data_IF_365642916102
#
_entry.id   IF_365642916102
#
_cell.length_a   1.000
_cell.length_b   1.000
_cell.length_c   1.000
_cell.angle_alpha   90.00
_cell.angle_beta   90.00
_cell.angle_gamma   90.00
#
_symmetry.space_group_name_H-M   'P 1'
#
loop_
_entity.id
_entity.type
_entity.pdbx_description
1 polymer ?
#
# COMPACT_ATOMS: atom_id res chain seq x y z
N UNK A 1 2.33 17.20 13.70
CA UNK A 1 2.58 16.09 13.04
C UNK A 1 3.63 15.43 13.63
N UNK A 2 3.60 13.67 14.08
CA UNK A 2 4.67 13.08 14.47
C UNK A 2 5.74 12.71 12.81
N UNK A 3 6.81 13.21 12.28
CA UNK A 3 7.76 12.93 11.80
C UNK A 3 8.74 12.00 12.58
N UNK A 4 8.92 10.74 12.29
CA UNK A 4 9.73 9.63 12.26
C UNK A 4 10.66 8.90 11.09
N UNK A 5 11.42 8.46 11.34
CA UNK A 5 12.26 7.33 10.95
C UNK A 5 11.34 6.54 10.72
N UNK A 6 11.77 5.72 9.22
CA UNK A 6 11.06 4.55 9.39
C UNK A 6 11.54 3.53 9.80
N UNK A 7 12.92 3.32 10.07
CA UNK A 7 13.72 2.29 10.21
C UNK A 7 13.57 2.45 11.86
N UNK A 8 14.69 3.48 12.33
CA UNK A 8 14.77 3.32 13.67
C UNK A 8 13.66 4.23 14.52
N UNK A 9 12.28 4.65 14.14
CA UNK A 9 11.35 4.71 14.82
C UNK A 9 11.92 6.46 15.94
N UNK A 10 12.83 6.91 15.35
CA UNK A 10 13.21 8.10 15.98
C UNK A 10 12.38 8.93 15.40
N UNK A 11 12.08 10.10 16.76
CA UNK A 11 10.64 11.08 16.26
C UNK A 11 11.59 12.42 15.68
N UNK A 12 11.29 13.02 15.15
CA UNK A 12 11.87 14.21 14.73
C UNK A 12 11.11 15.61 14.70
N UNK A 13 11.11 16.50 15.12
CA UNK A 13 10.75 18.22 15.28
C UNK A 13 11.33 18.66 14.05
N UNK A 14 10.05 19.20 13.39
CA UNK A 14 10.84 20.18 12.54
C UNK A 14 11.18 21.56 13.18
N UNK A 15 12.20 21.86 12.71
CA UNK A 15 13.26 23.15 13.03
C UNK A 15 13.41 24.06 12.02
N UNK A 16 14.02 25.20 12.30
CA UNK A 16 14.59 26.26 11.32
C UNK A 16 15.92 25.73 10.46
N UNK A 17 16.57 24.96 10.96
CA UNK A 17 17.82 24.80 10.15
C UNK A 17 17.87 23.43 9.42
N UNK A 18 16.78 23.14 8.94
CA UNK A 18 16.85 22.52 7.35
C UNK A 18 15.22 22.10 7.23
N UNK A 19 15.00 21.48 6.06
CA UNK A 19 13.55 20.62 5.90
C UNK A 19 13.31 19.23 5.99
N UNK A 20 12.73 18.96 6.27
CA UNK A 20 12.32 17.47 6.48
C UNK A 20 11.60 17.05 4.82
N UNK A 21 12.18 15.52 5.00
CA UNK A 21 11.90 15.23 3.45
C UNK A 21 11.01 13.64 3.32
N UNK A 22 9.79 13.15 2.69
CA UNK A 22 9.83 12.21 2.61
C UNK A 22 10.47 11.26 1.82
N UNK A 23 10.25 10.41 2.38
CA UNK A 23 11.19 8.38 2.36
C UNK A 23 11.89 8.60 0.62
N UNK A 24 10.45 8.79 0.58
CA UNK A 24 9.98 8.54 -1.23
C UNK A 24 10.40 9.64 -2.20
N UNK A 25 10.95 10.95 -1.48
CA UNK A 25 11.35 12.06 -2.35
C UNK A 25 12.83 11.48 -1.72
N UNK A 26 13.35 11.59 -1.09
CA UNK A 26 14.78 11.20 -0.66
C UNK A 26 15.70 10.43 -1.89
N UNK A 27 14.79 9.20 -1.54
CA UNK A 27 15.08 7.63 -2.56
C UNK A 27 14.87 8.27 -4.38
N UNK A 28 13.91 8.96 -4.73
CA UNK A 28 13.41 9.54 -5.96
C UNK A 28 14.68 10.41 -6.26
N UNK A 29 15.19 11.20 -5.44
CA UNK A 29 16.26 12.54 -5.86
C UNK A 29 17.70 12.12 -5.37
N UNK A 30 17.67 10.79 -4.91
CA UNK A 30 19.07 10.06 -4.30
C UNK A 30 19.67 10.85 -3.40
N UNK A 31 19.03 11.39 -2.61
CA UNK A 31 19.67 12.14 -0.97
C UNK A 31 19.57 11.81 0.31
N UNK A 32 20.46 12.31 0.51
CA UNK A 32 20.71 11.63 2.35
C UNK A 32 20.63 13.17 3.14
N UNK A 33 20.34 12.51 4.74
CA UNK A 33 20.37 13.45 5.76
C UNK A 33 21.48 14.32 5.57
N UNK A 34 21.57 16.11 5.48
CA UNK A 34 22.53 16.87 5.42
C UNK A 34 22.88 17.32 4.12
N UNK A 35 22.50 17.01 2.73
CA UNK A 35 22.76 17.13 1.73
C UNK A 35 21.85 18.50 1.35
N UNK A 36 22.07 18.90 0.83
CA UNK A 36 21.36 20.36 -0.04
C UNK A 36 20.33 19.97 -1.45
N UNK A 37 19.28 20.15 -1.72
CA UNK A 37 18.47 20.01 -2.85
C UNK A 37 18.41 21.24 -3.30
N UNK A 38 18.00 21.33 -4.61
CA UNK A 38 17.64 22.89 -5.53
C UNK A 38 15.93 22.18 -5.73
N UNK A 39 14.97 23.32 -5.26
CA UNK A 39 13.44 23.41 -5.44
C UNK A 39 13.88 24.36 -6.24
N UNK A 40 12.86 23.78 -7.75
CA UNK A 40 12.14 25.03 -8.47
C UNK A 40 10.84 25.17 -8.34
N UNK A 41 10.09 26.28 -8.31
CA UNK A 41 8.28 26.67 -8.29
C UNK A 41 8.48 27.14 -9.89
N UNK A 42 8.15 26.47 -10.58
CA UNK A 42 7.55 26.70 -11.68
C UNK A 42 8.61 27.23 -12.78
N UNK A 43 9.01 28.47 -12.90
CA UNK A 43 9.77 29.43 -13.79
C UNK A 43 10.56 29.67 -12.99
N UNK A 44 10.32 30.00 -11.47
CA UNK A 44 11.08 30.96 -10.85
C UNK A 44 12.68 30.31 -10.32
N UNK A 45 13.70 31.06 -10.02
CA UNK A 45 15.13 30.46 -9.96
C UNK A 45 15.00 29.81 -8.68
N UNK A 46 15.65 28.89 -8.71
CA UNK A 46 15.67 27.37 -7.46
C UNK A 46 16.49 28.28 -6.76
N UNK A 47 15.54 27.20 -5.14
CA UNK A 47 16.40 28.03 -4.04
C UNK A 47 16.91 26.38 -3.43
N UNK A 48 18.03 26.74 -2.45
CA UNK A 48 18.67 25.22 -2.15
C UNK A 48 18.06 25.63 -0.86
N UNK A 49 17.98 24.14 -0.74
CA UNK A 49 17.31 23.82 0.30
C UNK A 49 17.87 22.60 1.26
N UNK A 50 18.49 22.70 2.47
CA UNK A 50 19.17 22.13 3.52
C UNK A 50 18.37 20.61 3.67
N UNK A 51 18.14 19.79 4.05
CA UNK A 51 17.79 18.59 4.53
C UNK A 51 18.45 17.89 5.85
N UNK A 52 17.22 18.31 6.42
CA UNK A 52 17.81 17.86 8.33
C UNK A 52 17.17 16.73 8.39
N UNK A 53 16.14 15.89 7.76
CA UNK A 53 15.80 15.02 7.88
C UNK A 53 15.11 13.96 6.90
N UNK A 54 14.72 13.00 7.36
CA UNK A 54 14.30 12.05 6.09
C UNK A 54 12.69 11.16 7.15
N UNK A 55 12.01 11.39 6.48
CA UNK A 55 10.59 10.79 7.74
C UNK A 55 9.88 10.03 6.80
N UNK A 56 9.37 8.97 7.52
CA UNK A 56 8.28 8.09 6.55
C UNK A 56 6.79 8.65 6.31
N UNK A 57 6.85 8.20 4.96
CA UNK A 57 5.54 9.04 4.15
C UNK A 57 5.15 7.98 3.10
N UNK A 58 3.94 7.02 3.56
CA UNK A 58 3.97 6.53 2.06
C UNK A 58 3.27 6.94 1.23
N UNK A 59 2.17 8.14 0.94
CA UNK A 59 1.75 8.73 -0.04
C UNK A 59 2.29 10.31 -0.37
N UNK A 60 2.31 10.43 -2.01
CA UNK A 60 2.90 11.59 -1.96
C UNK A 60 4.45 12.04 -1.88
N UNK A 61 5.08 13.13 -2.27
CA UNK A 61 6.10 13.87 -2.04
C UNK A 61 6.12 15.12 -1.51
N UNK A 62 6.31 14.73 -0.38
CA UNK A 62 6.13 15.96 0.77
C UNK A 62 7.71 16.37 0.89
N UNK A 63 7.87 17.83 1.05
CA UNK A 63 8.82 18.63 1.32
C UNK A 63 8.61 19.42 3.20
N UNK A 64 8.63 19.46 4.19
CA UNK A 64 7.68 20.21 5.52
C UNK A 64 8.82 21.42 6.01
N UNK A 65 8.92 22.40 6.02
CA UNK A 65 8.96 23.61 6.21
C UNK A 65 8.63 24.39 7.46
N UNK A 66 9.13 24.82 8.10
CA UNK A 66 8.69 25.96 9.58
C UNK A 66 8.80 27.26 8.67
N UNK A 67 7.52 27.87 9.10
CA UNK A 67 7.16 29.04 8.51
C UNK A 67 8.34 30.01 8.66
N UNK A 68 9.04 29.83 9.75
CA UNK A 68 10.90 30.90 9.56
C UNK A 68 11.70 30.24 8.62
N UNK A 69 11.90 28.64 8.80
CA UNK A 69 12.75 28.49 7.37
C UNK A 69 12.44 28.66 6.61
N UNK A 70 10.96 28.33 5.77
CA UNK A 70 10.46 28.95 4.67
C UNK A 70 10.87 30.31 3.90
N UNK A 71 10.65 31.67 4.48
CA UNK A 71 10.77 32.90 4.64
C UNK A 71 12.20 32.69 4.48
N UNK A 72 13.75 32.57 5.27
CA UNK A 72 15.00 32.35 4.99
C UNK A 72 14.97 32.10 3.70
N UNK A 73 14.58 31.08 3.59
CA UNK A 73 14.81 30.38 1.51
C UNK A 73 14.68 31.08 0.98
N UNK A 74 12.85 31.23 0.63
CA UNK A 74 12.19 31.75 -0.06
C UNK A 74 12.37 33.31 -0.33
N UNK A 75 12.58 34.04 1.03
CA UNK A 75 12.44 35.53 0.87
C UNK A 75 11.12 36.38 1.34
N UNK A 76 9.96 35.31 0.78
CA UNK A 76 9.12 35.34 1.17
C UNK A 76 8.00 34.98 1.90
N UNK A 77 6.94 35.12 2.74
CA UNK A 77 5.85 34.56 3.78
C UNK A 77 5.19 33.53 3.32
N UNK A 78 5.35 32.49 3.65
CA UNK A 78 4.49 31.31 3.45
C UNK A 78 3.40 31.77 3.45
N UNK A 79 2.41 30.86 1.92
CA UNK A 79 0.73 31.47 1.95
C UNK A 79 0.50 29.80 2.03
N UNK A 80 -0.47 29.71 2.86
CA UNK A 80 -1.47 28.56 3.33
C UNK A 80 -2.93 28.43 2.42
N UNK A 81 -2.84 27.41 1.65
CA UNK A 81 -4.09 26.71 1.22
C UNK A 81 -4.64 25.54 1.72
N UNK A 82 -4.36 24.68 2.47
CA UNK A 82 -4.83 23.69 2.96
C UNK A 82 -4.81 23.84 4.93
N UNK A 83 -5.97 23.67 5.64
CA UNK A 83 -5.61 23.36 6.52
C UNK A 83 -5.85 22.10 7.09
N UNK A 84 -5.30 21.38 7.70
CA UNK A 84 -5.54 20.07 8.64
C UNK A 84 -5.56 20.25 9.64
N UNK A 85 -6.77 19.48 10.47
CA UNK A 85 -7.35 19.39 11.90
C UNK A 85 -7.84 18.24 11.97
N UNK A 86 -7.73 17.90 13.22
CA UNK A 86 -8.26 16.58 14.29
C UNK A 86 -9.53 16.78 14.88
N UNK A 87 -10.28 16.01 14.34
CA UNK A 87 -11.35 16.09 15.45
C UNK A 87 -11.38 15.78 17.09
N UNK A 88 -11.43 16.14 18.05
CA UNK A 88 -11.64 15.63 19.46
C UNK A 88 -11.75 14.20 19.75
N UNK A 89 -11.49 13.10 20.25
CA UNK A 89 -12.34 12.32 20.49
C UNK A 89 -13.63 12.23 21.45
N UNK A 90 -14.83 11.28 20.93
CA UNK A 90 -15.67 11.40 21.26
C UNK A 90 -16.88 12.08 20.28
N UNK A 91 -16.32 12.93 18.81
CA UNK A 91 -17.16 12.95 17.87
C UNK A 91 -17.33 11.92 17.32
N UNK A 92 -18.50 11.73 16.37
CA UNK A 92 -18.90 10.66 15.58
C UNK A 92 -18.74 11.11 14.35
N UNK A 93 -18.60 9.90 13.46
CA UNK A 93 -18.23 10.69 11.77
C UNK A 93 -19.00 11.43 11.32
N UNK A 94 -20.23 11.34 11.75
CA UNK A 94 -21.56 12.15 11.17
C UNK A 94 -21.58 13.73 11.28
N UNK A 95 -21.18 13.75 13.02
CA UNK A 95 -21.12 14.88 13.46
C UNK A 95 -20.06 15.75 12.68
N UNK A 96 -18.66 15.22 12.28
CA UNK A 96 -17.64 15.60 11.76
C UNK A 96 -17.56 15.61 10.18
N UNK A 97 -18.56 15.01 9.83
CA UNK A 97 -19.20 15.55 8.43
C UNK A 97 -20.60 17.21 8.15
N UNK A 98 -21.13 16.83 9.34
CA UNK A 98 -22.14 18.27 9.54
C UNK A 98 -21.14 19.32 9.67
N UNK A 99 -19.94 19.19 10.63
CA UNK A 99 -19.03 20.48 10.54
C UNK A 99 -18.61 20.58 9.41
N UNK A 100 -18.18 19.99 8.70
CA UNK A 100 -17.13 20.10 7.25
C UNK A 100 -18.45 20.87 6.28
N UNK A 101 -19.61 20.30 6.20
CA UNK A 101 -20.65 21.21 5.58
C UNK A 101 -20.69 22.41 5.97
N UNK A 102 -20.80 22.47 7.26
CA UNK A 102 -21.03 24.22 7.49
C UNK A 102 -19.45 25.09 7.23
N UNK A 103 -18.56 24.08 7.02
CA UNK A 103 -16.90 24.92 6.97
C UNK A 103 -17.24 25.09 4.96
N UNK A 104 -17.55 24.18 4.38
CA UNK A 104 -17.49 24.08 2.47
C UNK A 104 -18.53 25.01 2.40
N UNK A 105 -19.53 25.53 3.57
CA UNK A 105 -20.80 26.62 3.18
C UNK A 105 -19.95 27.94 2.74
N UNK A 106 -18.39 27.91 3.32
CA UNK A 106 -18.07 29.32 3.18
C UNK A 106 -17.35 29.43 1.82
N UNK A 107 -17.22 30.60 1.07
CA UNK A 107 -17.03 31.20 -0.36
C UNK A 107 -15.82 30.93 -0.34
N UNK A 108 -14.51 31.13 0.59
CA UNK A 108 -13.12 30.29 0.91
C UNK A 108 -12.92 29.25 0.63
N UNK A 109 -13.88 28.40 0.86
CA UNK A 109 -13.28 26.65 0.84
C UNK A 109 -13.78 25.95 -0.25
N UNK A 110 -12.51 25.34 -1.30
CA UNK A 110 -13.30 24.60 -1.92
C UNK A 110 -12.96 23.56 -2.25
N UNK A 111 -12.67 22.61 -1.49
CA UNK A 111 -13.10 21.42 -0.74
C UNK A 111 -12.56 20.85 0.71
N UNK A 112 -13.55 19.73 0.44
CA UNK A 112 -12.86 19.28 2.10
C UNK A 112 -12.16 17.68 1.68
N UNK A 113 -11.46 16.94 2.74
CA UNK A 113 -11.63 15.83 2.11
C UNK A 113 -11.34 15.15 3.87
N UNK A 114 -12.50 14.09 3.64
CA UNK A 114 -12.01 12.97 4.79
C UNK A 114 -10.89 11.72 4.58
N UNK A 115 -9.97 11.33 6.08
CA UNK A 115 -9.32 10.60 5.99
C UNK A 115 -10.09 9.34 6.33
N UNK A 116 -11.29 8.85 6.63
CA UNK A 116 -11.89 8.41 6.36
C UNK A 116 -12.61 7.86 5.26
N UNK A 117 -13.05 8.39 4.78
CA UNK A 117 -13.47 8.29 2.81
C UNK A 117 -12.13 7.69 2.12
N UNK A 118 -11.30 8.58 2.65
CA UNK A 118 -9.87 7.80 1.61
C UNK A 118 -9.34 6.27 2.01
N UNK A 119 -9.56 6.48 3.11
CA UNK A 119 -9.57 4.72 4.34
C UNK A 119 -10.49 3.69 3.44
N UNK A 120 -11.29 3.89 3.29
CA UNK A 120 -13.22 3.30 2.88
C UNK A 120 -12.61 3.16 1.21
N UNK A 121 -12.05 4.00 0.35
CA UNK A 121 -11.86 3.77 -1.09
C UNK A 121 -10.54 2.68 -1.00
N UNK A 122 -9.67 3.11 -0.09
CA UNK A 122 -8.29 1.93 -0.35
C UNK A 122 -8.72 0.82 -0.16
N UNK A 123 -9.81 0.42 0.93
CA UNK A 123 -10.18 -0.95 1.70
C UNK A 123 -11.03 -1.48 0.91
N UNK A 124 -11.78 -0.70 -0.19
CA UNK A 124 -12.60 -1.21 -1.41
C UNK A 124 -12.02 -1.74 -2.22
N UNK A 125 -10.64 -1.20 -2.52
CA UNK A 125 -9.54 -1.40 -3.99
C UNK A 125 -9.08 -2.58 -3.68
N UNK A 126 -8.75 -3.11 -2.12
CA UNK A 126 -8.42 -4.11 -1.88
C UNK A 126 -9.08 -5.00 -1.84
N UNK A 127 -10.50 -5.31 -1.15
CA UNK A 127 -11.27 -5.99 -1.64
C UNK A 127 -11.33 -6.44 -3.06
N UNK A 128 -11.19 -5.53 -3.79
CA UNK A 128 -11.43 -5.96 -5.70
C UNK A 128 -9.97 -6.87 -5.76
N UNK A 129 -9.11 -6.40 -4.99
CA UNK A 129 -7.91 -7.52 -5.77
C UNK A 129 -7.86 -8.61 -5.11
N UNK A 130 -8.78 -8.64 -3.75
CA UNK A 130 -8.77 -10.13 -2.92
C UNK A 130 -9.51 -11.42 -3.59
N UNK A 131 -10.66 -10.74 -4.91
CA UNK A 131 -11.48 -11.21 -6.02
C UNK A 131 -10.58 -12.12 -6.89
N UNK A 132 -9.65 -10.95 -7.23
CA UNK A 132 -8.95 -11.47 -8.30
C UNK A 132 -7.90 -12.75 -7.67
N UNK A 133 -7.42 -12.47 -6.96
CA UNK A 133 -6.82 -13.71 -6.03
C UNK A 133 -7.36 -14.86 -5.81
N UNK A 134 -8.79 -15.02 -5.48
CA UNK A 134 -9.74 -16.13 -5.41
C UNK A 134 -9.50 -16.73 -6.77
N UNK A 135 -9.91 -15.38 -7.46
CA UNK A 135 -10.05 -16.40 -9.24
C UNK A 135 -8.85 -17.29 -9.43
N UNK A 136 -7.62 -16.66 -9.30
CA UNK A 136 -6.12 -17.29 -9.73
C UNK A 136 -6.22 -18.36 -8.88
N UNK A 137 -6.72 -18.69 -7.34
CA UNK A 137 -6.46 -19.66 -6.54
C UNK A 137 -7.36 -20.92 -7.35
N UNK A 138 -8.33 -20.67 -7.52
CA UNK A 138 -9.36 -21.52 -7.68
C UNK A 138 -9.09 -21.90 -9.48
N UNK A 139 -8.90 -21.06 -10.60
CA UNK A 139 -7.99 -21.27 -11.51
C UNK A 139 -6.89 -22.98 -11.23
N UNK A 140 -6.15 -22.33 -10.74
CA UNK A 140 -4.85 -23.07 -10.26
C UNK A 140 -5.52 -24.42 -9.75
N UNK A 141 -5.85 -24.61 -8.56
CA UNK A 141 -6.62 -25.67 -8.36
C UNK A 141 -7.42 -26.42 -9.47
N UNK A 142 -8.66 -26.32 -10.51
CA UNK A 142 -8.72 -26.85 -11.71
C UNK A 142 -7.82 -27.36 -12.03
N UNK A 143 -6.39 -26.37 -12.85
CA UNK A 143 -5.73 -27.03 -13.64
C UNK A 143 -5.15 -27.74 -12.73
N UNK A 144 -4.68 -27.57 -11.68
CA UNK A 144 -4.04 -29.11 -10.81
C UNK A 144 -4.20 -30.23 -11.03
N UNK A 145 -5.94 -30.06 -11.02
CA UNK A 145 -7.22 -31.48 -11.01
C UNK A 145 -7.15 -31.93 -11.89
N UNK A 146 -6.72 -31.29 -12.84
CA UNK A 146 -6.95 -32.01 -14.76
C UNK A 146 -5.37 -32.74 -14.68
N UNK A 147 -4.66 -31.77 -14.61
CA UNK A 147 -3.17 -32.75 -14.84
C UNK A 147 -2.79 -33.79 -13.68
N UNK A 148 -3.69 -33.80 -12.62
CA UNK A 148 -3.32 -35.09 -11.86
C UNK A 148 -4.53 -36.05 -12.20
N UNK A 149 -5.90 -36.10 -12.86
CA UNK A 149 -6.58 -36.72 -13.71
C UNK A 149 -5.97 -37.39 -14.30
N UNK A 150 -5.33 -37.07 -15.80
CA UNK A 150 -4.58 -37.47 -16.64
C UNK A 150 -3.65 -38.27 -16.29
N UNK A 151 -2.24 -37.49 -15.36
CA UNK A 151 -1.40 -38.55 -14.78
C UNK A 151 -2.33 -40.09 -14.27
N UNK A 152 -3.11 -40.05 -13.49
CA UNK A 152 -3.81 -40.70 -12.61
C UNK A 152 -4.24 -41.64 -13.88
N UNK A 153 -5.20 -41.36 -14.77
CA UNK A 153 -6.04 -42.40 -16.26
C UNK A 153 -4.46 -42.66 -16.77
N UNK A 154 -3.43 -42.26 -16.79
CA UNK A 154 -2.34 -42.48 -17.76
C UNK A 154 -1.66 -44.13 -16.79
N UNK A 155 -1.52 -43.81 -15.66
CA UNK A 155 -1.09 -45.06 -14.75
C UNK A 155 -2.00 -45.56 -15.07
N UNK A 156 -3.14 -46.00 -14.77
CA UNK A 156 -3.88 -46.80 -14.90
C UNK A 156 -3.84 -47.46 -15.98
N UNK A 157 -3.99 -46.77 -17.38
CA UNK A 157 -4.05 -47.32 -18.88
C UNK A 157 -2.46 -48.22 -19.10
N UNK A 158 -1.53 -47.52 -18.27
CA UNK A 158 -0.10 -48.63 -18.19
C UNK A 158 -0.37 -49.52 -18.02
N UNK A 159 -1.05 -49.74 -16.56
CA UNK A 159 -1.01 -51.07 -15.54
C UNK A 159 -2.29 -51.62 -16.00
N UNK A 160 -2.53 -51.38 -17.07
CA UNK A 160 -3.73 -52.06 -17.51
C UNK A 160 -3.73 -53.99 -17.29
N UNK A 161 -2.74 -54.34 -17.24
CA UNK A 161 -2.50 -55.85 -18.21
C UNK A 161 -1.88 -56.39 -16.56
N UNK A 162 -1.47 -55.52 -15.53
CA UNK A 162 -1.38 -56.19 -14.04
C UNK A 162 -2.42 -56.27 -13.40
N UNK A 163 -3.38 -55.17 -13.32
CA UNK A 163 -4.33 -55.20 -12.92
C UNK A 163 -5.50 -55.92 -12.93
N UNK A 164 -5.19 -56.47 -14.04
CA UNK A 164 -6.16 -57.40 -15.20
C UNK A 164 -5.75 -58.83 -14.26
N UNK A 165 -4.68 -58.95 -14.39
CA UNK A 165 -3.82 -60.25 -13.69
C UNK A 165 -4.54 -60.37 -11.73
N UNK A 166 -3.99 -59.22 -11.52
CA UNK A 166 -4.55 -59.33 -9.74
C UNK A 166 -5.80 -59.35 -9.94
N UNK A 167 -6.98 -59.25 -10.23
CA UNK A 167 -8.20 -59.41 -10.64
C UNK A 167 -8.27 -61.12 -11.27
N UNK A 168 -7.86 -61.36 -11.78
CA UNK A 168 -7.88 -63.51 -12.25
C UNK A 168 -7.54 -63.93 -11.15
N UNK A 169 -6.97 -63.09 -9.98
CA UNK A 169 -6.24 -63.86 -9.17
C UNK A 169 -6.76 -63.69 -7.45
N UNK A 170 -8.17 -63.27 -8.27
CA UNK A 170 -9.37 -63.26 -6.93
C UNK A 170 -8.92 -61.60 -6.03
N UNK A 171 -8.62 -61.21 -6.51
CA UNK A 171 -8.35 -59.70 -5.91
C UNK A 171 -9.75 -58.85 -5.85
N UNK A 172 -10.38 -58.26 -4.62
CA UNK A 172 -11.15 -57.42 -5.19
C UNK A 172 -11.12 -55.76 -5.45
N UNK A 173 -12.14 -55.29 -6.31
CA UNK A 173 -11.97 -54.03 -6.52
C UNK A 173 -11.28 -53.02 -5.90
N UNK A 174 -11.41 -52.99 -4.18
CA UNK A 174 -11.15 -52.05 -3.34
C UNK A 174 -9.41 -52.39 -2.84
N UNK A 175 -9.39 -53.52 -3.16
CA UNK A 175 -8.05 -54.12 -3.23
C UNK A 175 -7.01 -53.86 -4.24
N UNK A 176 -7.51 -53.74 -5.56
CA UNK A 176 -6.88 -53.17 -6.95
C UNK A 176 -7.10 -51.47 -6.46
N UNK A 177 -7.58 -50.94 -6.08
CA UNK A 177 -7.42 -49.94 -5.77
C UNK A 177 -6.79 -48.82 -4.90
N UNK A 178 -6.42 -49.65 -3.51
CA UNK A 178 -6.06 -49.61 -2.87
C UNK A 178 -4.12 -49.62 -3.17
N UNK A 179 -4.06 -50.78 -4.42
CA UNK A 179 -2.89 -50.93 -4.77
C UNK A 179 -2.10 -49.94 -5.88
N UNK A 180 -3.08 -49.49 -6.04
CA UNK A 180 -3.01 -48.22 -7.24
C UNK A 180 -2.44 -46.70 -6.53
N UNK A 181 -3.32 -47.15 -5.52
CA UNK A 181 -2.94 -45.39 -4.71
C UNK A 181 -1.96 -45.24 -3.56
N UNK A 182 -1.48 -46.58 -3.29
CA UNK A 182 -0.60 -46.88 -2.28
C UNK A 182 1.06 -46.76 -3.11
N UNK A 183 1.12 -46.46 -4.35
CA UNK A 183 2.44 -45.97 -5.18
C UNK A 183 2.12 -44.26 -5.49
#
# INVERSE_FOLDING_TARGET
EDFHDRKTKESYKLTDNGAIVSEKTAKLLNVKEGDAINLKDGMAKGVTVKIAHICENYMGHYIYFTPQYYKKVYGKTAEYNCIMFRAKDGYSEEQVKKAGEKILAKDQVLTISYLHDIKDQLDDMLASLNLVIIVLIVSAGMLAFVVLYNLNSINITERQRELATLKVLGFYDVEVAEYVFRE
#
